data_IF_032093427447
#
_entry.id   IF_032093427447
#
_cell.length_a   1.000
_cell.length_b   1.000
_cell.length_c   1.000
_cell.angle_alpha   90.00
_cell.angle_beta   90.00
_cell.angle_gamma   90.00
#
_symmetry.space_group_name_H-M   'P 1'
#
loop_
_entity.id
_entity.type
_entity.pdbx_description
1 polymer ?
#
# COMPACT_ATOMS: atom_id res chain seq x y z
N UNK A 1 -2.25 79.65 -0.67
CA UNK A 1 -1.66 79.90 -2.10
C UNK A 1 -1.57 78.94 -2.99
N UNK A 2 -2.32 78.51 -3.73
CA UNK A 2 -1.73 77.60 -4.67
C UNK A 2 -0.84 76.15 -4.35
N UNK A 3 -1.09 74.68 -4.65
CA UNK A 3 -2.24 74.59 -5.91
C UNK A 3 -1.90 72.84 -5.76
N UNK A 4 -3.12 72.23 -6.02
CA UNK A 4 -3.20 70.51 -6.34
C UNK A 4 -2.27 70.62 -7.60
N UNK A 5 -2.12 69.21 -7.49
CA UNK A 5 -1.69 68.31 -9.07
C UNK A 5 -2.52 66.94 -8.18
N UNK A 6 -3.82 67.21 -8.48
CA UNK A 6 -4.13 65.73 -8.25
C UNK A 6 -3.67 64.69 -9.97
N UNK A 7 -3.63 63.27 -9.63
CA UNK A 7 -4.29 62.44 -10.75
C UNK A 7 -3.98 60.97 -10.34
N UNK A 8 -5.13 60.67 -9.47
CA UNK A 8 -6.35 59.52 -9.61
C UNK A 8 -5.50 58.41 -10.67
N UNK A 9 -5.78 57.23 -9.44
CA UNK A 9 -6.70 56.13 -9.58
C UNK A 9 -6.04 54.94 -10.70
N UNK A 10 -5.64 53.66 -10.31
CA UNK A 10 -7.29 52.64 -9.93
C UNK A 10 -6.78 51.74 -9.28
N UNK A 11 -7.18 51.42 -8.43
CA UNK A 11 -8.07 50.07 -7.98
C UNK A 11 -7.33 48.62 -8.44
N UNK A 12 -6.80 47.50 -7.78
CA UNK A 12 -7.90 47.29 -6.69
C UNK A 12 -6.96 46.33 -5.24
N UNK A 13 -7.08 46.69 -4.05
CA UNK A 13 -6.98 46.03 -3.18
C UNK A 13 -7.96 45.42 -2.36
N UNK A 14 -7.54 43.53 -2.78
CA UNK A 14 -8.93 42.41 -1.91
C UNK A 14 -7.95 41.39 -1.64
N UNK A 15 -6.99 41.78 -0.39
CA UNK A 15 -7.34 40.86 0.61
C UNK A 15 -7.02 39.01 0.64
N UNK A 16 -6.06 39.21 0.65
CA UNK A 16 -6.00 37.76 2.21
C UNK A 16 -4.79 37.32 2.40
N UNK A 17 -3.57 37.47 2.81
CA UNK A 17 -3.09 37.06 4.08
C UNK A 17 -2.37 35.84 4.29
N UNK A 18 -1.13 35.78 4.95
CA UNK A 18 -0.68 34.73 5.82
C UNK A 18 -0.10 33.45 4.91
N UNK A 19 1.11 33.43 4.75
CA UNK A 19 2.01 32.66 5.03
C UNK A 19 1.71 31.59 5.98
N UNK A 20 2.43 30.12 5.03
CA UNK A 20 3.05 29.50 5.69
C UNK A 20 3.59 28.31 4.86
N UNK A 21 4.98 29.02 5.10
CA UNK A 21 6.05 28.30 4.14
C UNK A 21 6.50 27.61 5.14
N UNK A 22 6.46 26.38 4.04
CA UNK A 22 7.72 24.98 3.99
C UNK A 22 7.29 23.64 5.77
N UNK A 23 6.60 22.55 5.22
CA UNK A 23 7.23 21.43 5.41
C UNK A 23 6.93 20.67 4.36
N UNK A 24 7.76 20.59 3.28
CA UNK A 24 7.93 19.19 2.30
C UNK A 24 8.98 18.71 3.37
N UNK A 25 8.34 17.18 4.36
CA UNK A 25 9.14 16.04 5.06
C UNK A 25 9.58 15.61 3.85
N UNK A 26 10.88 15.59 3.41
CA UNK A 26 11.48 14.60 2.84
C UNK A 26 11.56 13.74 3.32
N UNK A 27 10.72 12.80 3.58
CA UNK A 27 10.81 11.48 4.81
C UNK A 27 11.63 10.63 3.86
N UNK A 28 12.50 9.43 4.55
CA UNK A 28 13.18 8.92 3.64
C UNK A 28 13.02 7.37 3.01
N UNK A 29 12.37 7.98 1.85
CA UNK A 29 11.21 7.35 0.58
C UNK A 29 12.20 5.77 0.41
N UNK A 30 13.14 5.82 0.15
CA UNK A 30 14.14 4.90 -0.32
C UNK A 30 15.11 3.71 0.45
N UNK A 31 14.78 3.67 1.97
CA UNK A 31 15.22 3.32 2.85
C UNK A 31 14.16 2.06 2.93
N UNK A 32 12.73 2.32 3.25
CA UNK A 32 11.58 1.42 3.40
C UNK A 32 11.74 0.78 1.86
N UNK A 33 11.55 0.87 0.70
CA UNK A 33 11.44 0.43 -0.32
C UNK A 33 12.91 -0.40 -0.42
N UNK A 34 13.84 -0.63 0.06
CA UNK A 34 15.13 -1.31 0.63
C UNK A 34 14.73 -2.48 1.54
N UNK A 35 13.95 -2.39 2.71
CA UNK A 35 13.57 -3.66 3.64
C UNK A 35 12.56 -4.78 3.59
N UNK A 36 11.90 -3.99 2.33
CA UNK A 36 10.63 -5.15 1.72
C UNK A 36 10.93 -5.79 1.07
N UNK A 37 10.68 -6.92 0.67
CA UNK A 37 10.62 -7.80 -0.13
C UNK A 37 10.00 -8.26 -1.37
N UNK A 38 8.82 -7.40 -1.32
CA UNK A 38 7.88 -7.41 -2.46
C UNK A 38 7.68 -5.99 -2.50
N UNK A 39 7.73 -5.58 -3.92
CA UNK A 39 7.61 -4.23 -4.92
C UNK A 39 6.16 -3.66 -4.18
N UNK A 40 6.35 -2.30 -3.32
CA UNK A 40 5.87 -1.48 -2.73
C UNK A 40 4.91 -0.70 -4.04
N UNK A 41 5.42 -0.36 -5.14
CA UNK A 41 4.40 0.10 -5.88
C UNK A 41 3.51 -1.12 -6.86
N UNK A 42 3.48 -2.29 -6.73
CA UNK A 42 2.49 -3.67 -7.34
C UNK A 42 1.67 -3.47 -6.34
N UNK A 43 1.98 -3.49 -5.34
CA UNK A 43 1.18 -3.78 -3.95
C UNK A 43 0.09 -2.55 -4.00
N UNK A 44 0.66 -1.45 -4.16
CA UNK A 44 -0.02 -0.16 -3.80
C UNK A 44 -1.04 -0.22 -5.47
N UNK A 45 -0.74 -0.91 -6.40
CA UNK A 45 -1.36 -0.77 -7.73
C UNK A 45 -2.56 -1.93 -7.66
N UNK A 46 -2.13 -3.25 -6.98
CA UNK A 46 -3.17 -4.28 -6.54
C UNK A 46 -4.53 -3.51 -5.73
N UNK A 47 -3.67 -3.03 -4.15
CA UNK A 47 -5.03 -2.18 -3.59
C UNK A 47 -6.26 -1.52 -4.66
N UNK A 48 -5.48 -0.17 -5.03
CA UNK A 48 -6.52 0.23 -6.35
C UNK A 48 -7.09 -0.24 -7.24
N UNK A 49 -6.90 -1.46 -7.83
CA UNK A 49 -7.80 -2.08 -8.56
C UNK A 49 -9.05 -2.47 -8.26
N UNK A 50 -9.39 -2.41 -6.54
CA UNK A 50 -10.68 -1.86 -6.02
C UNK A 50 -11.55 -0.84 -6.33
N UNK A 51 -12.42 -0.66 -6.78
CA UNK A 51 -12.98 0.70 -7.13
C UNK A 51 -13.53 1.45 -6.17
N UNK A 52 -13.46 0.82 -5.05
CA UNK A 52 -14.02 1.73 -3.40
C UNK A 52 -12.75 2.51 -2.91
N UNK A 53 -11.32 2.09 -3.40
CA UNK A 53 -10.33 1.92 -2.84
C UNK A 53 -10.05 3.52 -3.91
N UNK A 54 -10.06 4.67 -3.07
CA UNK A 54 -9.22 5.74 -3.82
C UNK A 54 -8.08 6.36 -3.13
N UNK A 55 -7.92 6.06 -2.17
CA UNK A 55 -6.29 6.51 -1.69
C UNK A 55 -6.03 5.30 -1.00
N UNK A 56 -4.45 4.76 -0.85
CA UNK A 56 -3.96 4.36 -0.13
C UNK A 56 -2.12 4.99 0.40
N UNK A 57 -2.67 5.07 1.74
CA UNK A 57 -1.12 5.44 2.47
C UNK A 57 -0.10 4.82 2.48
N UNK A 58 0.97 5.41 2.68
CA UNK A 58 2.61 4.67 2.58
C UNK A 58 2.51 3.93 3.48
N UNK A 59 1.40 4.12 4.97
CA UNK A 59 1.99 3.25 5.91
C UNK A 59 0.76 1.87 5.48
N UNK A 60 -0.75 2.02 4.75
CA UNK A 60 -1.34 0.79 4.65
C UNK A 60 -0.34 -0.27 3.89
N UNK A 61 0.24 0.70 2.87
CA UNK A 61 0.91 -0.07 1.64
C UNK A 61 2.27 -0.99 2.37
N UNK A 62 2.53 -0.46 3.32
CA UNK A 62 3.87 -0.85 3.70
C UNK A 62 3.70 -2.33 4.87
N UNK A 63 2.60 -1.94 5.66
CA UNK A 63 1.75 -3.11 6.62
C UNK A 63 1.21 -3.88 5.68
N UNK A 64 0.53 -3.67 4.70
CA UNK A 64 0.20 -5.04 3.38
C UNK A 64 1.23 -5.59 2.77
N UNK A 65 2.29 -5.00 2.72
CA UNK A 65 3.53 -5.91 2.28
C UNK A 65 4.04 -6.64 3.28
N UNK A 66 4.54 -6.46 4.36
CA UNK A 66 4.69 -7.05 5.22
C UNK A 66 3.82 -8.43 5.82
N UNK A 67 2.29 -7.84 5.80
CA UNK A 67 1.73 -9.11 5.81
C UNK A 67 1.60 -9.85 4.64
N UNK A 68 1.58 -9.79 3.85
CA UNK A 68 2.29 -10.55 2.80
C UNK A 68 3.06 -11.52 2.77
N UNK A 69 4.46 -10.77 3.48
CA UNK A 69 5.19 -11.58 2.94
C UNK A 69 5.21 -12.68 5.10
N UNK A 70 4.50 -12.35 5.50
CA UNK A 70 4.02 -13.45 6.29
C UNK A 70 3.06 -14.51 6.49
N UNK A 71 2.35 -14.16 5.38
CA UNK A 71 1.39 -14.73 4.55
C UNK A 71 1.79 -16.18 3.42
N UNK A 72 2.72 -15.81 2.77
CA UNK A 72 3.45 -16.47 2.44
C UNK A 72 4.40 -17.57 3.03
N UNK A 73 4.89 -17.12 3.91
CA UNK A 73 5.90 -17.76 5.08
C UNK A 73 5.12 -19.05 5.68
N UNK A 74 3.85 -18.43 5.88
CA UNK A 74 2.86 -19.19 6.60
C UNK A 74 1.91 -20.52 5.92
N UNK A 75 1.45 -20.04 4.71
CA UNK A 75 1.40 -21.04 3.23
C UNK A 75 2.11 -22.16 3.10
N UNK A 76 3.13 -21.51 3.08
CA UNK A 76 4.23 -22.05 2.43
C UNK A 76 5.13 -23.31 3.66
N UNK A 77 4.77 -23.40 4.74
CA UNK A 77 5.03 -23.92 6.12
C UNK A 77 4.11 -24.86 6.13
N UNK A 78 2.44 -24.42 6.11
CA UNK A 78 1.70 -25.74 5.78
C UNK A 78 1.69 -25.93 4.81
N UNK A 79 1.66 -25.67 3.49
CA UNK A 79 2.06 -26.89 2.54
C UNK A 79 3.16 -27.81 2.61
N UNK A 80 4.04 -27.30 3.30
CA UNK A 80 5.29 -28.28 3.61
C UNK A 80 4.75 -29.19 4.17
N UNK A 81 4.16 -29.09 5.75
CA UNK A 81 3.96 -30.07 6.55
C UNK A 81 3.42 -30.97 5.61
N UNK A 82 1.83 -30.26 5.31
CA UNK A 82 0.91 -31.11 4.36
C UNK A 82 1.60 -32.57 3.55
N UNK A 83 2.86 -31.94 2.93
CA UNK A 83 3.82 -32.47 1.87
C UNK A 83 4.70 -33.66 2.76
N UNK A 84 5.51 -33.11 3.87
CA UNK A 84 6.05 -34.15 4.55
C UNK A 84 5.07 -35.40 5.32
N UNK A 85 3.50 -34.84 5.88
CA UNK A 85 2.73 -35.71 5.85
C UNK A 85 2.37 -36.81 4.83
N UNK A 86 2.05 -36.90 3.44
CA UNK A 86 2.17 -37.95 2.79
C UNK A 86 3.46 -38.34 2.39
N UNK A 87 4.74 -38.30 2.89
CA UNK A 87 6.38 -38.86 3.16
C UNK A 87 6.68 -38.28 1.91
N UNK A 88 6.38 -37.13 1.46
CA UNK A 88 7.27 -36.87 -0.04
C UNK A 88 7.83 -35.44 0.30
N UNK A 89 8.70 -35.24 -0.50
CA UNK A 89 9.85 -34.45 -0.51
C UNK A 89 9.78 -32.75 -1.48
N UNK A 90 8.70 -33.23 -2.36
CA UNK A 90 7.82 -32.09 -3.50
C UNK A 90 6.61 -31.68 -3.72
N UNK A 91 6.29 -30.77 -3.17
CA UNK A 91 5.00 -29.98 -2.73
C UNK A 91 4.16 -29.81 -4.34
N UNK A 92 3.03 -30.20 -3.73
CA UNK A 92 2.51 -30.61 -4.78
C UNK A 92 0.87 -29.73 -5.07
N UNK A 93 0.39 -29.34 -5.76
CA UNK A 93 -0.72 -28.82 -5.60
C UNK A 93 -1.39 -28.77 -4.69
N UNK A 94 -2.09 -30.43 -4.72
CA UNK A 94 -2.44 -31.17 -4.00
C UNK A 94 -2.54 -30.80 -2.26
N UNK A 95 -1.34 -30.35 -2.55
CA UNK A 95 -1.10 -30.57 -0.78
C UNK A 95 -1.38 -28.79 -0.29
N UNK A 96 -1.62 -28.17 -1.73
CA UNK A 96 -2.26 -26.41 -1.17
C UNK A 96 -4.02 -26.90 -0.97
N UNK A 97 -4.39 -27.67 -2.09
CA UNK A 97 -5.79 -27.66 -1.82
C UNK A 97 -6.46 -28.48 -0.68
N UNK A 98 -5.12 -29.44 0.05
CA UNK A 98 -6.21 -29.60 1.04
C UNK A 98 -5.54 -28.78 2.47
N UNK A 99 -4.75 -28.12 2.51
CA UNK A 99 -4.62 -26.93 3.70
C UNK A 99 -5.90 -26.01 3.34
N UNK A 100 -5.90 -25.74 2.53
CA UNK A 100 -7.46 -24.77 2.38
C UNK A 100 -8.69 -25.63 2.77
N UNK A 101 -9.03 -26.38 2.46
CA UNK A 101 -10.46 -27.70 2.44
C UNK A 101 -9.98 -27.85 4.45
N UNK A 102 -9.59 -27.57 4.64
CA UNK A 102 -9.04 -27.97 5.74
C UNK A 102 -8.92 -26.87 7.04
N UNK A 103 -8.21 -25.61 6.45
CA UNK A 103 -8.13 -24.84 7.21
C UNK A 103 -8.75 -22.80 6.73
N UNK A 104 -9.82 -22.85 7.77
CA UNK A 104 -10.85 -21.81 7.91
C UNK A 104 -9.83 -20.19 7.34
N UNK A 105 -8.54 -20.56 8.10
CA UNK A 105 -8.07 -18.82 7.65
C UNK A 105 -7.61 -18.96 6.99
N UNK A 106 -7.85 -19.86 5.78
CA UNK A 106 -7.76 -19.81 4.44
C UNK A 106 -8.39 -19.86 3.48
N UNK A 107 -9.84 -19.69 3.95
CA UNK A 107 -11.30 -20.18 3.05
C UNK A 107 -11.26 -18.44 1.86
N UNK A 108 -10.94 -17.45 2.32
CA UNK A 108 -10.72 -16.57 1.62
C UNK A 108 -10.10 -17.04 -0.06
N UNK A 109 -9.35 -17.69 -0.02
CA UNK A 109 -8.53 -18.43 -1.37
C UNK A 109 -9.54 -19.35 -1.73
N UNK A 110 -10.35 -20.01 -1.50
CA UNK A 110 -11.17 -21.07 -2.13
C UNK A 110 -12.09 -20.16 -3.61
N UNK A 111 -11.99 -21.24 -4.80
CA UNK A 111 -11.94 -21.11 -6.04
C UNK A 111 -11.22 -19.52 -6.59
N UNK A 112 -9.86 -19.27 -6.10
CA UNK A 112 -8.74 -18.59 -6.76
C UNK A 112 -7.72 -19.74 -7.44
N UNK A 113 -8.06 -20.73 -7.12
CA UNK A 113 -6.78 -21.85 -7.74
C UNK A 113 -7.31 -22.62 -8.62
N UNK A 114 -8.31 -22.48 -9.20
CA UNK A 114 -9.04 -23.36 -10.32
C UNK A 114 -8.11 -23.70 -11.80
#
# INVERSE_FOLDING_TARGET
MAGVEEIESQTDDKENSEKAEKTKEKVPNQENEKLMKLPLSRIKSIMKSDPDVTLASQEAVIAIAKATELFIWELSKDAVHSTLQSKRKTLQRKDLDSILDTRDRYLFLEGTLD
#
